data_IF_580980361598
#
_entry.id   IF_580980361598
#
_cell.length_a   1.000
_cell.length_b   1.000
_cell.length_c   1.000
_cell.angle_alpha   90.00
_cell.angle_beta   90.00
_cell.angle_gamma   90.00
#
_symmetry.space_group_name_H-M   'P 1'
#
loop_
_entity.id
_entity.type
_entity.pdbx_description
1 polymer ?
#
# COMPACT_ATOMS: atom_id res chain seq x y z
N UNK A 1 -8.72 39.23 12.52
CA UNK A 1 -7.51 38.39 12.57
C UNK A 1 -7.87 37.25 12.71
N UNK A 2 -8.43 36.52 13.44
CA UNK A 2 -9.15 35.16 14.15
C UNK A 2 -10.21 34.62 13.09
N UNK A 3 -11.28 35.78 12.43
CA UNK A 3 -12.19 35.32 11.59
C UNK A 3 -11.84 35.08 10.17
N UNK A 4 -10.77 35.97 9.80
CA UNK A 4 -10.03 35.51 8.20
C UNK A 4 -9.06 34.24 8.43
N UNK A 5 -8.23 34.45 9.61
CA UNK A 5 -7.47 32.76 9.95
C UNK A 5 -8.37 31.47 9.71
N UNK A 6 -9.37 31.43 10.36
CA UNK A 6 -10.75 30.60 10.38
C UNK A 6 -11.24 30.32 9.13
N UNK A 7 -12.01 31.32 8.29
CA UNK A 7 -12.33 31.58 6.92
C UNK A 7 -11.00 30.40 5.80
N UNK A 8 -10.26 31.10 5.89
CA UNK A 8 -8.63 30.59 5.24
C UNK A 8 -8.47 29.19 5.48
N UNK A 9 -8.51 28.49 7.20
CA UNK A 9 -8.42 27.30 7.08
C UNK A 9 -9.50 26.56 6.83
N UNK A 10 -10.61 27.30 6.65
CA UNK A 10 -11.81 25.82 6.71
C UNK A 10 -12.50 25.91 5.07
N UNK A 11 -11.30 26.68 4.48
CA UNK A 11 -10.97 27.17 2.59
C UNK A 11 -10.44 26.26 2.38
N UNK A 12 -9.01 25.78 2.89
CA UNK A 12 -7.85 24.90 2.79
C UNK A 12 -8.57 23.28 3.25
N UNK A 13 -9.10 23.35 4.29
CA UNK A 13 -9.77 22.23 4.93
C UNK A 13 -10.89 21.39 3.39
N UNK A 14 -11.42 22.70 2.64
CA UNK A 14 -12.26 21.76 1.62
C UNK A 14 -11.59 22.58 0.26
N UNK A 15 -10.26 22.90 0.29
CA UNK A 15 -9.54 22.41 -1.14
C UNK A 15 -9.96 20.34 -1.44
N UNK A 16 -10.31 20.37 -2.69
CA UNK A 16 -10.35 19.16 -3.26
C UNK A 16 -8.95 18.32 -2.83
N UNK A 17 -8.78 17.38 -2.43
CA UNK A 17 -7.80 16.46 -2.81
C UNK A 17 -7.35 16.34 -4.27
N UNK A 18 -6.27 16.78 -4.18
CA UNK A 18 -5.92 17.10 -6.19
C UNK A 18 -5.77 15.57 -6.63
N UNK A 19 -6.92 15.24 -7.17
CA UNK A 19 -6.69 13.97 -7.99
C UNK A 19 -5.29 14.14 -8.36
N UNK A 20 -4.75 12.58 -8.17
CA UNK A 20 -3.08 12.64 -8.92
C UNK A 20 -1.87 13.57 -8.21
N UNK A 21 -1.93 14.10 -6.56
CA UNK A 21 -0.70 14.26 -6.26
C UNK A 21 -0.19 13.03 -5.42
N UNK A 22 -1.26 11.88 -5.68
CA UNK A 22 -0.61 10.45 -4.88
C UNK A 22 0.26 9.79 -5.15
N UNK A 23 1.69 9.57 -4.43
CA UNK A 23 2.80 8.90 -4.65
C UNK A 23 2.59 7.30 -5.39
N UNK A 24 1.27 6.90 -5.44
CA UNK A 24 0.62 5.51 -5.66
C UNK A 24 0.52 5.63 -7.50
N UNK A 25 0.21 7.02 -7.72
CA UNK A 25 -0.40 6.93 -9.29
C UNK A 25 0.90 6.97 -10.04
N UNK A 26 2.09 7.04 -9.64
CA UNK A 26 2.92 6.93 -10.63
C UNK A 26 4.26 5.99 -10.49
N UNK A 27 4.46 5.50 -11.43
CA UNK A 27 5.63 4.13 -11.00
C UNK A 27 7.05 4.74 -10.88
N UNK A 28 7.81 4.40 -9.24
CA UNK A 28 8.91 4.90 -9.25
C UNK A 28 9.84 3.92 -10.36
N UNK A 29 11.21 4.09 -10.50
CA UNK A 29 11.99 3.42 -11.31
C UNK A 29 12.18 1.92 -10.23
N UNK A 30 11.74 1.74 -9.65
CA UNK A 30 12.19 0.69 -8.54
C UNK A 30 11.06 0.01 -8.54
N UNK A 31 9.37 0.96 -8.51
CA UNK A 31 8.71 0.18 -8.89
C UNK A 31 8.58 -0.22 -10.08
N UNK A 32 8.24 0.12 -11.44
CA UNK A 32 8.86 -0.64 -12.38
C UNK A 32 9.82 -1.55 -12.62
N UNK A 33 10.44 -1.58 -11.79
CA UNK A 33 11.41 -3.13 -11.87
C UNK A 33 10.58 -4.07 -11.41
N UNK A 34 10.24 -3.72 -10.26
CA UNK A 34 9.21 -4.75 -9.35
C UNK A 34 8.28 -5.42 -10.00
N UNK A 35 7.31 -3.85 -10.60
CA UNK A 35 6.49 -4.32 -12.05
C UNK A 35 7.04 -5.57 -12.92
N UNK A 36 7.82 -5.43 -13.27
CA UNK A 36 8.57 -6.11 -14.71
C UNK A 36 8.89 -7.98 -14.08
N UNK A 37 9.04 -8.06 -12.87
CA UNK A 37 9.56 -9.89 -12.64
C UNK A 37 8.56 -10.39 -12.78
N UNK A 38 8.78 -11.67 -12.58
CA UNK A 38 8.14 -12.60 -13.01
C UNK A 38 6.86 -13.29 -12.38
N UNK A 39 7.32 -12.77 -11.09
CA UNK A 39 6.37 -13.32 -9.65
C UNK A 39 5.46 -12.04 -8.90
N UNK A 40 5.22 -10.54 -9.94
CA UNK A 40 4.78 -9.86 -9.78
C UNK A 40 2.94 -9.66 -9.75
N UNK A 41 2.44 -10.56 -10.61
CA UNK A 41 0.59 -10.51 -11.21
C UNK A 41 0.35 -11.85 -9.24
N UNK A 42 1.36 -12.22 -9.25
CA UNK A 42 0.63 -13.56 -8.12
C UNK A 42 0.90 -12.40 -6.53
N UNK A 43 1.82 -11.81 -6.28
CA UNK A 43 2.53 -11.33 -5.26
C UNK A 43 1.30 -9.79 -5.61
N UNK A 44 1.10 -9.26 -6.45
CA UNK A 44 -0.42 -8.34 -6.35
C UNK A 44 -1.73 -8.77 -5.72
N UNK A 45 -2.00 -9.77 -6.38
CA UNK A 45 -2.94 -10.57 -5.92
C UNK A 45 -3.11 -10.69 -5.10
N UNK A 46 -1.89 -11.32 -3.97
CA UNK A 46 -1.73 -12.29 -2.80
C UNK A 46 -1.56 -10.40 -1.83
N UNK A 47 -1.28 -9.65 -2.03
CA UNK A 47 -1.83 -8.13 -1.30
C UNK A 47 -3.09 -7.72 -1.43
N UNK A 48 -3.55 -7.43 -2.72
CA UNK A 48 -5.08 -7.02 -3.02
C UNK A 48 -6.24 -8.16 -2.27
N UNK A 49 -5.72 -9.40 -1.85
CA UNK A 49 -6.46 -10.11 -1.05
C UNK A 49 -6.44 -9.86 0.22
N UNK A 50 -5.02 -9.63 0.83
CA UNK A 50 -4.53 -9.76 2.11
C UNK A 50 -4.58 -8.88 2.71
N UNK A 51 -4.26 -7.70 2.35
CA UNK A 51 -4.03 -5.81 2.72
C UNK A 51 -5.00 -4.64 2.34
N UNK A 52 -5.32 -5.01 0.97
CA UNK A 52 -5.92 -3.74 0.42
C UNK A 52 -7.28 -3.33 1.39
N UNK A 53 -7.79 -4.19 2.08
CA UNK A 53 -9.60 -4.02 2.73
C UNK A 53 -8.79 -3.27 4.22
N UNK A 54 -7.70 -2.97 4.71
CA UNK A 54 -6.95 -1.99 5.19
C UNK A 54 -6.18 -0.69 4.91
N UNK A 55 -5.71 -1.12 3.65
CA UNK A 55 -5.02 -0.15 2.77
C UNK A 55 -4.89 -0.06 1.45
N UNK A 56 -6.42 0.90 1.94
CA UNK A 56 -7.06 1.16 0.56
C UNK A 56 -7.24 2.80 0.55
N UNK A 57 -7.83 3.71 0.15
CA UNK A 57 -8.09 4.99 0.11
C UNK A 57 -9.14 5.10 1.44
N UNK A 58 -10.09 4.01 1.01
CA UNK A 58 -11.62 3.95 1.88
C UNK A 58 -11.53 2.71 2.42
N UNK A 59 -10.93 2.50 3.92
CA UNK A 59 -10.87 1.25 4.05
C UNK A 59 -12.22 0.83 4.72
N UNK A 60 -12.25 -0.92 4.37
CA UNK A 60 -13.64 -1.24 4.30
C UNK A 60 -13.38 -2.32 5.54
N UNK A 61 -12.73 -2.26 6.76
CA UNK A 61 -12.43 -3.20 7.67
C UNK A 61 -12.74 -2.96 9.01
N UNK A 62 -13.76 -3.46 9.61
CA UNK A 62 -14.29 -2.89 10.95
C UNK A 62 -13.18 -2.33 11.77
N UNK A 63 -13.60 -0.97 12.34
CA UNK A 63 -12.57 -0.42 13.25
C UNK A 63 -11.13 0.17 12.55
N UNK A 64 -11.12 0.72 10.92
CA UNK A 64 -9.87 0.78 10.43
C UNK A 64 -10.84 1.96 10.14
N UNK A 65 -10.36 3.19 10.21
CA UNK A 65 -10.99 4.45 9.15
C UNK A 65 -10.57 4.84 8.63
N UNK A 66 -8.82 5.02 8.45
CA UNK A 66 -7.95 5.69 7.36
C UNK A 66 -7.09 4.69 7.00
N UNK A 67 -6.56 4.26 6.51
CA UNK A 67 -4.95 3.52 6.17
C UNK A 67 -3.76 3.52 7.08
N UNK A 68 -3.41 2.50 7.71
CA UNK A 68 -2.89 2.31 8.50
C UNK A 68 -1.68 3.46 8.34
N UNK A 69 -0.70 4.46 8.73
CA UNK A 69 0.49 4.92 8.86
C UNK A 69 0.19 5.70 6.84
N UNK A 70 -0.97 6.05 6.62
CA UNK A 70 -1.15 6.33 5.16
C UNK A 70 -0.74 5.39 4.25
N UNK A 71 -0.70 3.63 3.87
CA UNK A 71 -0.03 3.26 3.18
C UNK A 71 -0.97 2.67 2.25
N UNK A 72 -1.18 2.99 1.23
CA UNK A 72 -2.19 2.38 -0.06
C UNK A 72 -1.47 1.64 -0.76
N UNK A 73 -2.16 0.36 -1.05
CA UNK A 73 -1.92 -0.67 -1.63
C UNK A 73 -3.35 -1.20 -2.27
N UNK A 74 -4.18 -0.94 -2.60
CA UNK A 74 -4.96 -0.63 -3.55
C UNK A 74 -5.11 -0.88 -5.11
N UNK A 75 -3.65 -0.69 -5.50
CA UNK A 75 -3.23 -1.10 -7.27
C UNK A 75 -2.03 -1.56 -7.29
N UNK A 76 -1.86 -1.22 -8.80
CA UNK A 76 -0.15 -2.26 -9.30
C UNK A 76 1.05 -1.49 -8.65
N UNK A 77 0.34 -0.63 -8.85
CA UNK A 77 1.84 0.83 -8.74
C UNK A 77 2.25 1.38 -7.55
N UNK A 78 0.70 1.05 -6.63
CA UNK A 78 1.48 1.28 -4.97
C UNK A 78 1.80 -0.16 -4.73
N UNK A 79 1.16 -1.21 -4.86
CA UNK A 79 1.89 -2.23 -4.41
C UNK A 79 3.74 -2.43 -4.96
N UNK A 80 3.97 -2.26 -6.35
CA UNK A 80 5.33 -1.98 -6.38
C UNK A 80 5.97 -1.45 -5.67
N UNK A 81 5.49 0.16 -5.73
CA UNK A 81 6.21 1.33 -4.98
C UNK A 81 6.53 0.68 -3.59
N UNK A 82 5.74 -0.22 -3.26
CA UNK A 82 5.80 -0.47 -1.38
C UNK A 82 6.62 -2.16 -1.18
N UNK A 83 7.02 -2.46 -2.28
CA UNK A 83 7.45 -4.17 -2.24
C UNK A 83 8.35 -4.37 -1.35
N UNK A 84 9.42 -3.48 -0.68
CA UNK A 84 10.04 -3.72 0.05
C UNK A 84 9.15 -3.54 1.57
N UNK A 85 8.49 -2.61 2.06
CA UNK A 85 7.41 -2.88 3.17
C UNK A 85 7.15 -3.84 3.36
N UNK A 86 6.26 -4.27 2.26
CA UNK A 86 5.30 -5.20 1.74
C UNK A 86 6.12 -6.73 2.13
N UNK A 87 7.52 -6.87 1.83
CA UNK A 87 8.17 -8.06 2.26
C UNK A 87 8.32 -8.49 3.60
N UNK A 88 9.12 -7.00 3.89
CA UNK A 88 9.24 -6.67 5.41
C UNK A 88 8.31 -6.94 6.40
N UNK A 89 7.27 -6.41 6.05
CA UNK A 89 6.19 -6.59 7.25
C UNK A 89 5.49 -8.09 7.05
N UNK A 90 5.10 -8.54 5.95
CA UNK A 90 4.26 -9.79 5.39
C UNK A 90 4.99 -11.05 4.75
N UNK A 91 6.13 -10.60 4.56
CA UNK A 91 6.94 -11.52 3.99
C UNK A 91 7.78 -12.40 5.29
N UNK A 92 8.63 -11.26 6.11
CA UNK A 92 9.83 -11.49 6.31
C UNK A 92 9.54 -11.69 8.38
N UNK A 93 8.92 -10.71 8.80
CA UNK A 93 8.15 -10.52 10.05
C UNK A 93 7.09 -11.26 10.45
N UNK A 94 6.07 -11.36 9.39
CA UNK A 94 4.82 -11.77 9.89
C UNK A 94 4.30 -10.86 10.75
N UNK A 95 3.99 -9.50 10.95
CA UNK A 95 3.79 -8.88 11.35
C UNK A 95 2.20 -8.22 10.54
N UNK A 96 2.10 -8.49 9.28
CA UNK A 96 0.83 -8.55 8.64
C UNK A 96 0.28 -9.41 7.89
N UNK A 97 -1.00 -9.69 7.70
CA UNK A 97 -1.83 -9.06 8.44
C UNK A 97 -1.88 -9.08 9.94
N UNK A 98 -2.13 -8.15 11.00
CA UNK A 98 -1.99 -8.62 12.17
C UNK A 98 -2.81 -9.44 13.05
N UNK A 99 -2.15 -10.59 13.75
CA UNK A 99 -2.84 -11.55 14.18
C UNK A 99 -3.42 -12.42 12.90
N UNK A 100 -2.51 -12.29 11.89
CA UNK A 100 -2.93 -12.81 10.64
C UNK A 100 -4.54 -13.05 10.28
N UNK A 101 -5.37 -12.12 10.33
CA UNK A 101 -6.66 -11.54 10.38
C UNK A 101 -7.20 -12.12 9.08
N UNK A 102 -6.58 -12.28 7.40
CA UNK A 102 -7.03 -12.52 6.15
C UNK A 102 -6.26 -13.59 6.24
N UNK A 103 -6.21 -14.93 6.87
CA UNK A 103 -6.19 -16.13 7.00
C UNK A 103 -4.80 -16.09 5.95
N UNK A 104 -3.50 -15.30 6.09
CA UNK A 104 -2.72 -15.18 4.84
C UNK A 104 -1.82 -16.27 5.17
N UNK A 105 -1.35 -17.47 3.82
CA UNK A 105 -0.59 -18.46 4.30
C UNK A 105 0.77 -18.43 4.28
N UNK A 106 1.64 -19.71 4.37
CA UNK A 106 2.92 -19.47 4.53
C UNK A 106 3.40 -19.34 2.91
N UNK A 107 2.98 -20.01 1.91
CA UNK A 107 3.13 -19.99 0.30
C UNK A 107 3.02 -18.41 0.20
N UNK A 108 1.74 -17.78 0.44
CA UNK A 108 1.47 -16.55 0.26
C UNK A 108 2.96 -15.60 0.33
N UNK A 109 3.41 -15.83 1.81
CA UNK A 109 4.42 -15.27 2.48
C UNK A 109 5.66 -15.22 2.24
N UNK A 110 5.99 -16.75 1.69
CA UNK A 110 7.51 -16.97 0.70
C UNK A 110 7.23 -16.34 -0.82
N UNK A 111 6.17 -16.23 -1.40
CA UNK A 111 5.88 -15.63 -2.40
C UNK A 111 6.67 -14.03 -2.48
N UNK A 112 5.65 -13.32 -1.38
CA UNK A 112 6.30 -11.99 -1.53
C UNK A 112 7.60 -11.74 -1.29
N UNK A 113 8.60 -12.68 -0.15
CA UNK A 113 9.49 -12.49 0.00
C UNK A 113 10.55 -12.62 -1.54
N UNK A 114 9.71 -13.73 -2.42
CA UNK A 114 10.73 -14.23 -3.75
C UNK A 114 10.42 -13.29 -4.75
N UNK A 115 9.32 -12.52 -4.77
CA UNK A 115 9.06 -11.43 -5.64
C UNK A 115 9.84 -10.02 -5.12
N UNK A 116 9.92 -9.86 -3.95
CA UNK A 116 10.97 -8.57 -3.38
C UNK A 116 12.76 -8.98 -3.91
N UNK A 117 12.85 -10.38 -3.56
CA UNK A 117 14.50 -10.85 -3.63
C UNK A 117 14.39 -10.05 -5.55
N UNK A 118 13.41 -11.61 -6.32
CA UNK A 118 13.24 -10.86 -7.69
C UNK A 118 14.26 -9.32 -8.37
N UNK A 119 12.75 -8.68 -7.69
CA UNK A 119 13.27 -7.16 -8.08
C UNK A 119 14.33 -6.37 -7.65
N UNK A 120 14.65 -7.03 -6.63
CA UNK A 120 16.19 -6.59 -5.79
C UNK A 120 17.09 -6.64 -6.52
N UNK A 121 17.48 -7.32 -7.67
CA UNK A 121 18.36 -8.17 -8.02
C UNK A 121 18.66 -7.50 -9.50
N UNK A 122 17.52 -7.23 -10.14
CA UNK A 122 17.14 -6.47 -11.23
C UNK A 122 17.82 -4.86 -11.74
#
# INVERSE_FOLDING_TARGET
MAVILFLVIAWLSTAPKLPGFDADTLASATGERFMATEHFASASLTVQTRCAMCHTAEPAWPGVFEAPKNVILDNDVAIANHAKDIAMQAGYAHAMPPGNATEMTAEERALLVEWFREGSRS
#
